data_IF_759992446202
#
_entry.id   IF_759992446202
#
_cell.length_a   1.000
_cell.length_b   1.000
_cell.length_c   1.000
_cell.angle_alpha   90.00
_cell.angle_beta   90.00
_cell.angle_gamma   90.00
#
_symmetry.space_group_name_H-M   'P 1'
#
loop_
_entity.id
_entity.type
_entity.pdbx_description
1 polymer ?
#
# COMPACT_ATOMS: atom_id res chain seq x y z
N UNK A 1 -33.01 2.00 37.68
CA UNK A 1 -34.30 2.27 36.20
C UNK A 1 -33.30 2.49 35.08
N UNK A 2 -32.98 2.12 34.10
CA UNK A 2 -31.93 2.57 32.87
C UNK A 2 -33.55 2.58 31.86
N UNK A 3 -33.18 4.18 31.94
CA UNK A 3 -34.20 4.65 31.09
C UNK A 3 -34.13 3.66 29.28
N UNK A 4 -35.55 3.51 28.67
CA UNK A 4 -35.50 2.38 27.40
C UNK A 4 -34.91 3.42 26.39
N UNK A 5 -34.89 4.81 26.20
CA UNK A 5 -34.32 5.83 25.17
C UNK A 5 -32.49 5.27 24.87
N UNK A 6 -31.53 4.64 26.12
CA UNK A 6 -30.51 4.14 25.82
C UNK A 6 -30.42 3.18 24.48
N UNK A 7 -31.50 1.89 24.75
CA UNK A 7 -30.66 0.50 24.10
C UNK A 7 -31.86 1.03 23.04
N UNK A 8 -32.85 1.94 22.61
CA UNK A 8 -33.14 2.15 21.29
C UNK A 8 -32.24 3.20 20.17
N UNK A 9 -31.78 4.11 20.79
CA UNK A 9 -30.17 4.48 20.01
C UNK A 9 -29.49 3.77 19.33
N UNK A 10 -29.16 2.84 20.44
CA UNK A 10 -28.35 1.41 20.31
C UNK A 10 -28.18 0.85 18.95
N UNK A 11 -29.35 0.34 19.09
CA UNK A 11 -30.02 -0.52 18.49
C UNK A 11 -30.28 0.12 16.83
N UNK A 12 -30.62 1.60 16.55
CA UNK A 12 -30.62 2.07 15.64
C UNK A 12 -29.46 2.39 14.96
N UNK A 13 -28.62 2.05 15.69
CA UNK A 13 -26.76 2.53 15.24
C UNK A 13 -26.25 1.42 14.73
N UNK A 14 -26.23 0.40 15.41
CA UNK A 14 -26.39 -1.28 14.72
C UNK A 14 -27.02 -1.31 13.79
N UNK A 15 -28.05 -1.06 13.16
CA UNK A 15 -28.84 -1.44 11.92
C UNK A 15 -28.55 -0.52 10.73
N UNK A 16 -27.93 0.65 11.22
CA UNK A 16 -26.77 1.63 10.53
C UNK A 16 -25.98 1.29 9.81
N UNK A 17 -25.09 0.78 11.09
CA UNK A 17 -23.91 0.31 10.77
C UNK A 17 -23.96 -1.21 10.08
N UNK A 18 -24.35 -2.18 10.27
CA UNK A 18 -24.95 -3.06 9.33
C UNK A 18 -25.33 -3.20 7.83
N UNK A 19 -26.26 -2.02 7.85
CA UNK A 19 -27.03 -1.49 6.40
C UNK A 19 -25.77 -1.26 5.28
N UNK A 20 -24.36 -0.14 6.38
CA UNK A 20 -23.39 0.61 5.54
C UNK A 20 -22.65 -0.13 4.76
N UNK A 21 -22.47 -1.58 5.93
CA UNK A 21 -21.60 -2.73 5.62
C UNK A 21 -22.13 -3.65 4.96
N UNK A 22 -23.08 -3.68 4.24
CA UNK A 22 -23.91 -4.71 3.53
C UNK A 22 -24.04 -5.79 4.34
N UNK A 23 -23.62 -5.76 5.55
CA UNK A 23 -24.12 -7.34 6.42
C UNK A 23 -25.22 -8.32 5.81
N UNK A 24 -24.98 -9.34 5.97
CA UNK A 24 -26.55 -10.16 5.71
C UNK A 24 -27.16 -9.67 6.88
N UNK A 25 -28.60 -10.37 6.84
CA UNK A 25 -29.47 -10.20 7.64
C UNK A 25 -29.20 -10.79 9.40
N UNK A 26 -29.90 -10.41 9.71
CA UNK A 26 -29.02 -10.82 11.73
C UNK A 26 -29.85 -12.22 11.73
N UNK A 27 -30.58 -12.89 10.59
CA UNK A 27 -30.81 -14.28 11.51
C UNK A 27 -30.28 -15.45 10.67
N UNK A 28 -29.55 -15.15 9.97
CA UNK A 28 -28.56 -15.79 9.05
C UNK A 28 -27.36 -16.75 9.82
N UNK A 29 -27.53 -17.99 9.60
CA UNK A 29 -26.05 -18.63 10.79
C UNK A 29 -25.02 -18.35 10.56
N UNK A 30 -24.01 -17.82 10.65
CA UNK A 30 -22.31 -17.81 9.99
C UNK A 30 -22.09 -18.57 9.25
N UNK A 31 -22.09 -20.27 9.62
CA UNK A 31 -22.02 -21.26 8.48
C UNK A 31 -22.44 -21.04 6.76
N UNK A 32 -23.58 -20.87 7.01
CA UNK A 32 -23.94 -20.48 5.34
C UNK A 32 -23.17 -19.02 5.36
N UNK A 33 -22.41 -18.34 5.36
CA UNK A 33 -22.24 -16.83 4.84
C UNK A 33 -20.26 -17.32 4.13
N UNK A 34 -20.90 -16.02 3.25
CA UNK A 34 -19.49 -16.26 2.01
C UNK A 34 -18.33 -15.75 2.96
N UNK A 35 -17.11 -15.82 2.67
CA UNK A 35 -15.86 -15.34 3.42
C UNK A 35 -15.94 -13.69 3.61
N UNK A 36 -16.51 -13.10 2.23
CA UNK A 36 -16.98 -11.71 2.33
C UNK A 36 -17.77 -11.43 3.00
N UNK A 37 -18.76 -12.09 3.64
CA UNK A 37 -19.81 -11.27 4.39
C UNK A 37 -19.75 -11.79 6.00
N UNK A 38 -18.51 -12.95 6.33
CA UNK A 38 -18.31 -13.28 7.41
C UNK A 38 -16.97 -12.31 8.05
N UNK A 39 -16.54 -11.75 6.55
CA UNK A 39 -15.46 -10.20 7.01
C UNK A 39 -16.23 -8.88 7.49
N UNK A 40 -17.39 -9.03 6.67
CA UNK A 40 -18.35 -7.49 7.00
C UNK A 40 -18.48 -7.39 8.18
N UNK A 41 -19.39 -9.08 8.32
CA UNK A 41 -19.78 -8.92 10.21
C UNK A 41 -18.89 -8.99 11.13
N UNK A 42 -17.15 -9.23 10.54
CA UNK A 42 -16.47 -8.94 11.58
C UNK A 42 -16.14 -8.05 11.72
N UNK A 43 -16.00 -7.03 10.53
CA UNK A 43 -15.51 -5.65 10.91
C UNK A 43 -16.81 -5.04 11.41
N UNK A 44 -18.08 -4.93 11.45
CA UNK A 44 -18.93 -4.37 11.78
C UNK A 44 -19.42 -4.74 13.71
N UNK A 45 -19.44 -5.87 14.04
CA UNK A 45 -19.17 -6.51 15.19
C UNK A 45 -17.94 -5.60 15.93
N UNK A 46 -16.76 -5.41 15.31
CA UNK A 46 -15.50 -5.04 16.05
C UNK A 46 -15.63 -3.54 15.95
N UNK A 47 -16.22 -2.61 15.12
CA UNK A 47 -16.43 -1.18 14.98
C UNK A 47 -17.22 -0.59 16.69
N UNK A 48 -18.48 -1.38 16.42
CA UNK A 48 -19.82 -1.57 17.65
C UNK A 48 -19.44 -1.95 18.93
N UNK A 49 -17.85 -2.48 18.93
CA UNK A 49 -17.66 -2.58 20.66
C UNK A 49 -16.45 -1.39 20.90
N UNK A 50 -16.37 -0.53 20.27
CA UNK A 50 -15.42 0.95 20.12
C UNK A 50 -14.11 0.63 21.15
N UNK A 51 -13.30 -0.54 20.53
CA UNK A 51 -12.40 -0.42 21.24
C UNK A 51 -11.25 0.26 21.78
N UNK A 52 -10.21 0.97 22.63
CA UNK A 52 -8.86 1.74 23.23
C UNK A 52 -7.91 1.60 22.03
N UNK A 53 -7.97 0.31 21.13
CA UNK A 53 -6.77 0.47 19.84
C UNK A 53 -7.67 -0.21 18.92
N UNK A 54 -7.86 -0.19 17.83
CA UNK A 54 -8.44 -0.85 16.76
C UNK A 54 -7.61 -0.80 15.90
N UNK A 55 -7.60 -2.20 15.75
CA UNK A 55 -6.03 -3.20 14.43
C UNK A 55 -6.35 -3.48 13.26
N UNK A 56 -6.90 -3.04 12.07
CA UNK A 56 -7.38 -3.26 10.83
C UNK A 56 -6.24 -3.69 9.68
N UNK A 57 -6.53 -4.96 9.17
CA UNK A 57 -5.88 -5.39 8.02
C UNK A 57 -6.71 -5.69 6.97
N UNK A 58 -5.87 -4.54 6.02
CA UNK A 58 -7.05 -4.53 4.49
C UNK A 58 -8.63 -4.54 4.59
N UNK A 59 -8.57 -3.58 5.94
CA UNK A 59 -10.38 -3.34 5.78
C UNK A 59 -11.10 -2.87 4.68
N UNK A 60 -10.66 -2.44 3.71
CA UNK A 60 -11.47 -1.75 2.48
C UNK A 60 -11.21 -3.17 1.63
N UNK A 61 -10.79 -4.07 1.72
CA UNK A 61 -10.80 -5.25 0.85
C UNK A 61 -12.67 -5.77 0.97
N UNK A 62 -12.79 -6.43 -0.45
CA UNK A 62 -14.08 -6.88 -0.12
C UNK A 62 -15.85 -6.13 0.06
N UNK A 63 -15.26 -4.84 0.22
CA UNK A 63 -16.21 -3.50 0.78
C UNK A 63 -16.53 -2.77 -0.56
N UNK A 64 -17.74 -2.35 -0.80
CA UNK A 64 -17.71 -1.30 -2.29
C UNK A 64 -17.61 0.43 -1.74
N UNK A 65 -17.99 1.00 -2.99
CA UNK A 65 -16.94 2.61 -2.42
C UNK A 65 -18.48 2.83 -1.47
N UNK A 66 -19.40 2.50 -1.67
CA UNK A 66 -20.60 3.40 0.07
C UNK A 66 -20.19 2.54 1.32
N UNK A 67 -19.42 1.69 1.30
CA UNK A 67 -19.33 1.18 2.47
C UNK A 67 -17.89 1.23 2.95
N UNK A 68 -16.78 1.66 1.97
CA UNK A 68 -15.79 2.38 2.17
C UNK A 68 -16.14 3.78 2.41
N UNK A 69 -16.86 4.68 2.18
CA UNK A 69 -17.34 6.27 2.10
C UNK A 69 -17.52 5.95 3.63
N UNK A 70 -18.43 4.90 4.17
CA UNK A 70 -19.05 5.45 5.60
C UNK A 70 -17.87 4.86 6.79
N UNK A 71 -17.18 3.44 6.01
CA UNK A 71 -15.95 3.47 7.22
C UNK A 71 -14.63 4.50 7.08
N UNK A 72 -14.77 5.29 6.17
CA UNK A 72 -13.79 5.89 6.72
C UNK A 72 -14.22 7.52 7.25
N UNK A 73 -15.16 8.02 7.42
CA UNK A 73 -16.46 8.80 7.88
C UNK A 73 -16.24 8.19 9.84
N UNK A 74 -16.72 6.83 9.57
CA UNK A 74 -16.70 6.49 11.10
C UNK A 74 -15.19 6.61 11.46
N UNK A 75 -14.19 5.93 11.03
CA UNK A 75 -12.84 6.22 11.50
C UNK A 75 -12.29 7.55 11.96
N UNK A 76 -12.84 8.64 11.12
CA UNK A 76 -12.01 10.01 11.35
C UNK A 76 -13.00 10.64 12.43
N UNK A 77 -14.06 10.10 12.74
CA UNK A 77 -14.81 10.36 14.10
C UNK A 77 -14.41 9.28 15.25
N UNK A 78 -13.81 8.41 14.98
CA UNK A 78 -13.34 7.00 16.27
C UNK A 78 -12.58 7.98 17.07
N UNK A 79 -12.91 8.05 18.10
CA UNK A 79 -12.58 8.40 19.81
C UNK A 79 -10.93 7.59 19.77
N UNK A 80 -11.06 6.07 19.70
CA UNK A 80 -9.59 5.45 20.13
C UNK A 80 -8.64 5.51 19.61
N UNK A 81 -7.80 4.76 19.05
CA UNK A 81 -6.21 4.49 18.64
C UNK A 81 -6.88 3.80 17.45
N UNK A 82 -6.82 4.38 15.99
CA UNK A 82 -6.92 2.97 14.61
C UNK A 82 -5.53 2.63 14.15
N UNK A 83 -4.81 1.46 14.16
CA UNK A 83 -3.76 1.13 13.43
C UNK A 83 -4.44 0.26 12.34
N UNK A 84 -3.86 0.86 10.86
CA UNK A 84 -4.77 0.19 9.53
C UNK A 84 -3.84 -0.23 8.92
N UNK A 85 -3.31 -1.18 8.43
CA UNK A 85 -2.61 -2.04 7.41
C UNK A 85 -3.71 -2.05 6.39
N UNK A 86 -3.06 -1.36 5.14
CA UNK A 86 -3.57 -1.29 3.72
C UNK A 86 -2.56 -1.02 2.50
N UNK A 87 -3.13 -1.16 1.54
CA UNK A 87 -2.95 -0.86 -0.24
C UNK A 87 -3.66 -0.01 -0.39
N UNK A 88 -4.50 0.44 -0.36
CA UNK A 88 -5.87 1.46 -0.76
C UNK A 88 -5.39 3.05 -0.05
N UNK A 89 -4.88 3.92 -1.34
CA UNK A 89 -4.07 5.11 -1.31
C UNK A 89 -4.96 6.36 -0.95
N UNK A 90 -6.66 6.02 -1.63
CA UNK A 90 -7.57 7.10 -0.68
C UNK A 90 -7.97 7.03 0.31
N UNK A 91 -7.85 5.57 0.84
CA UNK A 91 -8.20 5.85 2.28
C UNK A 91 -7.41 6.44 3.22
N UNK A 92 -6.15 5.87 2.49
CA UNK A 92 -4.98 6.22 3.69
C UNK A 92 -5.00 7.72 3.36
N UNK A 93 -5.15 8.50 2.23
CA UNK A 93 -5.33 9.76 2.36
C UNK A 93 -6.35 10.51 3.18
N UNK A 94 -7.62 9.70 2.97
CA UNK A 94 -8.98 10.18 3.99
C UNK A 94 -8.80 10.24 5.48
N UNK A 95 -8.62 8.93 5.94
CA UNK A 95 -8.53 8.26 7.42
C UNK A 95 -7.34 8.93 8.01
N UNK A 96 -5.89 8.39 7.55
CA UNK A 96 -4.81 8.47 8.11
C UNK A 96 -4.48 10.14 8.38
N UNK A 97 -3.96 10.23 9.72
CA UNK A 97 -3.32 11.16 10.43
C UNK A 97 -1.60 11.22 10.55
N UNK A 98 -1.47 9.82 10.64
CA UNK A 98 0.45 9.43 10.43
C UNK A 98 0.34 8.41 9.53
N UNK A 99 1.15 7.99 8.86
CA UNK A 99 1.84 6.38 8.55
C UNK A 99 3.58 6.16 9.11
N UNK A 100 3.07 5.00 9.26
CA UNK A 100 4.49 4.04 9.34
C UNK A 100 5.23 3.33 8.25
N UNK A 101 6.15 3.83 7.62
CA UNK A 101 6.75 3.17 6.85
C UNK A 101 8.07 2.28 7.44
N UNK A 102 8.18 1.14 6.59
CA UNK A 102 8.57 0.45 7.44
C UNK A 102 9.58 -0.15 6.00
N UNK A 103 11.07 0.62 6.32
CA UNK A 103 11.68 0.49 5.15
C UNK A 103 13.13 0.03 5.93
N UNK A 104 13.96 -1.15 4.96
CA UNK A 104 15.29 -1.88 5.78
C UNK A 104 15.35 -1.95 6.66
N UNK A 105 14.10 -2.51 7.25
CA UNK A 105 14.35 -3.06 8.94
C UNK A 105 14.12 -1.58 9.82
N UNK A 106 13.78 -0.71 9.27
CA UNK A 106 13.63 0.51 10.41
C UNK A 106 11.71 0.74 9.74
N UNK A 107 11.23 1.01 11.35
CA UNK A 107 10.51 2.22 11.13
C UNK A 107 9.99 3.89 11.16
N UNK A 108 9.72 4.20 9.92
CA UNK A 108 10.10 5.51 9.83
C UNK A 108 8.57 6.21 9.91
N UNK A 109 7.97 6.38 10.93
CA UNK A 109 6.82 7.86 11.54
C UNK A 109 7.11 8.99 10.52
N UNK A 110 5.84 9.22 9.61
CA UNK A 110 5.68 10.64 8.78
C UNK A 110 4.21 11.26 9.44
N UNK A 111 4.07 12.48 9.59
CA UNK A 111 3.31 13.20 9.96
C UNK A 111 2.40 13.52 8.97
N UNK A 112 1.01 13.21 8.37
CA UNK A 112 0.24 13.70 7.52
C UNK A 112 -0.68 12.16 6.74
N UNK A 113 -1.44 12.60 5.78
CA UNK A 113 -2.18 11.75 5.13
C UNK A 113 -1.27 11.27 3.79
N UNK A 114 -1.47 10.20 3.19
CA UNK A 114 -0.58 9.79 1.84
C UNK A 114 -0.08 10.48 1.03
N UNK A 115 -0.74 11.10 0.78
CA UNK A 115 -0.34 12.57 -0.46
C UNK A 115 0.80 13.15 0.64
N UNK A 116 1.05 13.96 1.30
CA UNK A 116 2.15 14.23 2.62
C UNK A 116 3.09 13.53 2.62
N UNK A 117 2.77 12.41 2.67
CA UNK A 117 4.01 10.87 3.09
C UNK A 117 4.70 11.00 1.76
N UNK A 118 3.95 11.15 0.56
CA UNK A 118 4.67 10.67 -0.83
C UNK A 118 5.79 12.21 -0.87
N UNK A 119 5.22 13.25 -0.82
CA UNK A 119 5.68 14.46 -0.78
C UNK A 119 6.99 14.32 -0.27
N UNK A 120 7.11 14.07 1.20
CA UNK A 120 8.02 14.10 2.14
C UNK A 120 8.99 13.43 1.77
N UNK A 121 8.57 11.91 1.19
CA UNK A 121 9.59 11.17 0.66
C UNK A 121 10.16 11.01 -0.69
N UNK A 122 9.66 11.64 -1.08
CA UNK A 122 10.54 12.25 -2.79
C UNK A 122 11.28 13.33 -2.28
N UNK A 123 11.08 14.49 -1.36
CA UNK A 123 12.02 15.25 -0.61
C UNK A 123 13.22 14.47 -0.12
N UNK A 124 12.81 13.20 0.84
CA UNK A 124 14.25 12.87 1.40
C UNK A 124 14.73 11.61 0.23
N UNK A 125 14.68 11.53 -0.73
CA UNK A 125 15.38 10.74 -1.91
C UNK A 125 16.31 11.32 -2.36
N UNK A 126 15.80 12.58 -3.13
CA UNK A 126 16.61 13.76 -3.77
C UNK A 126 17.75 13.94 -3.08
N UNK A 127 17.46 14.27 -1.31
CA UNK A 127 18.56 14.58 -1.05
C UNK A 127 19.43 13.17 -0.23
N UNK A 128 19.45 11.84 -0.45
CA UNK A 128 20.11 11.22 -0.18
C UNK A 128 20.74 10.97 -1.73
N UNK A 129 20.00 11.11 -2.37
CA UNK A 129 20.94 11.08 -3.84
C UNK A 129 21.44 12.39 -4.20
N UNK A 130 21.58 13.51 -3.72
CA UNK A 130 22.33 14.47 -3.37
C UNK A 130 23.59 13.73 -2.37
N UNK A 131 23.29 13.44 -1.18
CA UNK A 131 24.51 13.07 -0.81
C UNK A 131 25.30 12.10 -1.28
N UNK A 132 24.50 11.06 -2.05
CA UNK A 132 25.06 9.67 -2.75
C UNK A 132 25.93 10.56 -3.61
N UNK A 133 25.50 11.03 -4.52
CA UNK A 133 26.57 11.41 -5.32
C UNK A 133 27.92 12.40 -4.88
N UNK A 134 27.64 13.62 -4.23
CA UNK A 134 28.80 13.72 -3.78
C UNK A 134 29.97 12.88 -2.99
N UNK A 135 29.21 11.77 -2.13
CA UNK A 135 30.06 10.77 -1.55
C UNK A 135 30.96 10.06 -2.69
N UNK A 136 30.12 9.78 -4.04
CA UNK A 136 30.76 8.87 -5.18
C UNK A 136 31.83 9.78 -5.50
N UNK A 137 31.49 11.30 -5.49
CA UNK A 137 32.83 11.72 -6.44
C UNK A 137 33.99 12.07 -5.15
N UNK A 138 33.70 12.86 -3.69
CA UNK A 138 34.53 11.93 -3.39
C UNK A 138 35.35 10.59 -2.90
N UNK A 139 34.64 9.50 -3.04
CA UNK A 139 35.66 8.39 -3.41
C UNK A 139 36.28 8.26 -4.83
N UNK A 140 35.52 8.58 -5.64
CA UNK A 140 36.80 8.55 -7.08
C UNK A 140 38.04 9.57 -6.48
N UNK A 141 38.01 10.49 -5.84
CA UNK A 141 39.19 11.44 -5.85
C UNK A 141 40.39 10.82 -4.83
N UNK A 142 39.53 9.92 -4.00
CA UNK A 142 40.16 9.38 -2.70
C UNK A 142 41.31 7.81 -3.81
N UNK A 143 40.17 7.82 -4.47
CA UNK A 143 40.91 6.21 -4.94
C UNK A 143 41.85 6.91 -6.19
N UNK A 144 41.75 8.05 -6.82
CA UNK A 144 42.63 8.33 -7.78
C UNK A 144 43.89 8.78 -6.62
N UNK A 145 44.02 9.20 -5.67
CA UNK A 145 45.15 9.66 -4.93
C UNK A 145 45.58 8.30 -4.06
N UNK A 146 44.92 6.85 -3.95
CA UNK A 146 45.28 5.90 -4.10
C UNK A 146 46.01 4.90 -5.16
N UNK A 147 45.74 5.31 -6.10
CA UNK A 147 46.26 5.03 -7.25
C UNK A 147 47.78 6.19 -7.55
N UNK A 148 47.80 7.01 -7.51
CA UNK A 148 49.01 7.87 -7.22
C UNK A 148 50.26 7.24 -6.70
N UNK A 149 51.39 7.52 -7.73
CA UNK A 149 52.93 6.89 -7.20
C UNK A 149 53.31 6.47 -5.78
N UNK A 150 53.82 5.41 -4.88
CA UNK A 150 54.74 5.33 -3.70
C UNK A 150 55.43 6.20 -3.13
N UNK A 151 56.30 7.06 -3.84
CA UNK A 151 56.71 8.67 -3.42
C UNK A 151 55.82 9.39 -3.12
N UNK A 152 54.31 9.78 -3.42
CA UNK A 152 53.60 10.84 -2.90
C UNK A 152 52.92 10.25 -1.86
N UNK A 153 53.01 8.88 -1.25
CA UNK A 153 52.41 7.80 0.03
C UNK A 153 53.21 8.42 0.95
N UNK A 154 54.24 8.35 0.95
CA UNK A 154 55.61 8.48 2.55
C UNK A 154 54.87 9.23 3.76
N UNK A 155 54.32 9.79 3.63
CA UNK A 155 53.81 10.31 4.77
C UNK A 155 52.17 10.73 5.17
N UNK A 156 51.86 10.56 4.83
CA UNK A 156 50.02 10.57 4.81
C UNK A 156 49.22 9.40 4.81
N UNK A 157 48.78 8.59 5.93
CA UNK A 157 48.29 8.49 7.34
C UNK A 157 47.52 7.33 6.84
N UNK A 158 47.71 6.25 8.01
CA UNK A 158 46.75 5.02 7.94
C UNK A 158 45.41 5.58 8.32
N UNK A 159 45.18 6.35 8.69
CA UNK A 159 44.20 7.90 9.03
C UNK A 159 43.11 7.17 7.58
N UNK A 160 43.50 7.99 6.43
CA UNK A 160 43.12 8.02 4.73
C UNK A 160 42.91 7.11 4.18
N UNK A 161 43.45 6.02 5.28
CA UNK A 161 43.13 4.95 4.01
C UNK A 161 41.99 3.64 5.52
N UNK A 162 41.56 4.16 5.98
CA UNK A 162 40.67 3.66 7.34
C UNK A 162 39.99 4.55 6.61
N UNK A 163 39.93 5.87 6.20
CA UNK A 163 38.20 6.23 6.28
C UNK A 163 38.05 6.19 5.03
N UNK A 164 38.84 5.89 3.70
CA UNK A 164 38.21 5.13 2.17
C UNK A 164 37.75 3.90 2.83
N UNK A 165 38.49 2.79 3.34
CA UNK A 165 37.79 1.17 3.67
C UNK A 165 36.47 1.61 4.13
N UNK A 166 36.20 2.98 5.27
CA UNK A 166 34.92 3.06 5.69
C UNK A 166 34.14 3.40 4.62
N UNK A 167 34.70 3.95 3.76
CA UNK A 167 33.43 4.92 2.82
C UNK A 167 32.83 3.87 1.97
N UNK A 168 33.75 2.79 1.93
CA UNK A 168 33.76 1.35 0.54
C UNK A 168 32.70 1.07 1.07
N UNK A 169 32.14 0.53 2.57
CA UNK A 169 32.22 -0.19 3.50
C UNK A 169 30.56 0.40 3.69
N UNK A 170 30.21 1.28 3.69
CA UNK A 170 28.93 2.00 4.03
C UNK A 170 28.60 2.21 2.69
N UNK A 171 29.12 2.00 1.17
CA UNK A 171 28.88 2.43 -0.07
C UNK A 171 28.32 0.98 -0.25
N UNK A 172 28.49 0.09 0.37
CA UNK A 172 28.56 -1.38 -0.54
C UNK A 172 27.04 -2.01 1.04
N UNK A 173 26.62 -1.41 2.17
CA UNK A 173 25.37 -1.55 2.65
C UNK A 173 24.60 -0.64 1.93
N UNK A 174 24.63 0.02 0.97
CA UNK A 174 23.80 1.31 0.79
C UNK A 174 22.96 0.84 -0.68
N UNK A 175 23.79 -0.50 -1.83
CA UNK A 175 23.69 -0.80 -2.69
C UNK A 175 22.42 -2.05 -2.49
N UNK A 176 21.17 -1.49 -2.16
CA UNK A 176 20.39 -2.22 -2.71
C UNK A 176 20.01 -2.76 -4.11
N UNK A 177 20.13 -4.25 -4.29
CA UNK A 177 19.74 -4.24 -5.71
C UNK A 177 18.54 -4.08 -6.41
N UNK A 178 18.08 -2.67 -6.99
CA UNK A 178 16.98 -2.95 -7.71
C UNK A 178 16.85 -3.98 -8.12
N UNK A 179 15.94 -4.41 -8.04
CA UNK A 179 15.08 -5.69 -9.15
C UNK A 179 14.53 -5.13 -10.70
N UNK A 180 15.70 -4.68 -11.30
CA UNK A 180 14.98 -4.34 -12.77
C UNK A 180 14.39 -5.72 -13.24
N UNK A 181 12.92 -5.34 -13.63
CA UNK A 181 12.38 -6.80 -14.31
C UNK A 181 12.31 -6.38 -15.56
N UNK A 182 13.25 -7.25 -16.16
CA UNK A 182 13.32 -6.88 -17.46
C UNK A 182 12.09 -7.95 -18.35
N UNK A 183 10.97 -7.62 -18.39
CA UNK A 183 10.14 -8.48 -19.54
C UNK A 183 10.68 -8.10 -20.89
N UNK A 184 11.09 -9.64 -21.39
CA UNK A 184 11.85 -9.99 -22.88
C UNK A 184 10.29 -9.32 -23.64
N UNK A 185 10.26 -8.69 -24.75
CA UNK A 185 9.11 -8.40 -25.53
C UNK A 185 8.89 -9.85 -26.44
N UNK A 186 8.01 -9.99 -26.46
CA UNK A 186 7.53 -11.42 -26.93
C UNK A 186 7.53 -11.23 -28.53
N UNK A 187 7.68 -11.99 -29.25
CA UNK A 187 6.92 -12.59 -30.88
C UNK A 187 6.38 -11.97 -31.00
N UNK A 188 6.57 -10.81 -31.95
CA UNK A 188 5.35 -9.91 -32.95
C UNK A 188 3.94 -10.64 -32.81
N UNK A 189 2.97 -10.05 -32.34
CA UNK A 189 1.77 -10.71 -32.52
C UNK A 189 1.40 -10.00 -33.44
N UNK A 190 0.35 -10.30 -34.29
CA UNK A 190 -0.14 -10.44 -36.12
C UNK A 190 -1.51 -8.84 -35.39
N UNK A 191 -1.96 -8.22 -36.93
CA UNK A 191 -2.61 -7.32 -36.52
C UNK A 191 -3.75 -7.30 -35.91
N UNK A 192 -4.35 -8.96 -35.88
CA UNK A 192 -5.62 -9.11 -34.93
C UNK A 192 -4.88 -10.35 -34.22
N UNK A 193 -5.31 -9.37 -32.80
CA UNK A 193 -4.62 -10.44 -31.87
C UNK A 193 -5.51 -11.52 -30.95
N UNK A 194 -6.88 -10.44 -30.88
CA UNK A 194 -7.97 -11.46 -30.54
C UNK A 194 -9.34 -10.69 -31.30
N UNK A 195 -10.33 -11.27 -31.37
CA UNK A 195 -11.53 -10.91 -31.88
C UNK A 195 -12.54 -11.62 -31.49
N UNK A 196 -13.58 -10.92 -30.93
CA UNK A 196 -14.66 -11.90 -30.47
C UNK A 196 -16.08 -11.57 -31.14
N UNK A 197 -16.76 -12.57 -31.23
CA UNK A 197 -17.94 -12.05 -32.68
C UNK A 197 -18.75 -12.94 -31.74
N UNK A 198 -19.86 -12.11 -31.61
CA UNK A 198 -20.80 -12.96 -30.80
C UNK A 198 -21.01 -13.87 -29.97
N UNK A 199 -20.17 -13.27 -28.99
CA UNK A 199 -19.62 -14.46 -27.68
C UNK A 199 -21.39 -14.06 -26.86
N UNK A 200 -21.97 -14.94 -26.28
CA UNK A 200 -22.81 -14.70 -25.70
C UNK A 200 -22.62 -16.04 -24.11
N UNK A 201 -22.66 -15.72 -23.01
CA UNK A 201 -22.56 -16.52 -21.74
C UNK A 201 -23.39 -16.37 -20.62
N UNK A 202 -23.89 -17.78 -20.52
CA UNK A 202 -24.66 -17.96 -19.25
C UNK A 202 -24.32 -18.77 -18.26
N UNK A 203 -24.68 -19.06 -17.21
CA UNK A 203 -24.91 -19.72 -16.15
C UNK A 203 -26.06 -20.51 -15.36
N UNK A 204 -26.65 -21.56 -15.91
CA UNK A 204 -28.34 -22.18 -16.37
C UNK A 204 -28.46 -20.60 -16.47
N UNK A 205 -29.91 -20.17 -15.88
CA UNK A 205 -31.10 -19.29 -16.11
C UNK A 205 -30.28 -17.85 -15.97
N UNK A 206 -29.02 -17.57 -16.03
CA UNK A 206 -28.55 -16.59 -15.39
C UNK A 206 -27.74 -16.17 -16.27
N UNK A 207 -28.39 -15.44 -17.57
CA UNK A 207 -27.43 -14.74 -18.84
C UNK A 207 -26.20 -13.65 -18.39
N UNK A 208 -25.05 -13.83 -18.13
CA UNK A 208 -23.87 -12.81 -17.92
C UNK A 208 -23.91 -11.53 -19.35
N UNK A 209 -23.53 -12.12 -20.41
CA UNK A 209 -23.79 -11.32 -21.59
C UNK A 209 -23.99 -11.86 -23.04
N UNK A 210 -24.30 -11.10 -23.77
CA UNK A 210 -25.08 -11.40 -24.85
C UNK A 210 -24.78 -10.94 -26.44
N UNK A 211 -24.08 -11.58 -27.68
CA UNK A 211 -23.86 -10.75 -28.40
C UNK A 211 -22.64 -9.92 -28.57
N UNK A 212 -21.29 -10.12 -27.62
CA UNK A 212 -20.31 -9.17 -26.98
C UNK A 212 -19.55 -9.66 -28.33
N UNK A 213 -19.29 -7.91 -28.80
CA UNK A 213 -18.53 -8.15 -30.08
C UNK A 213 -16.92 -7.02 -29.97
N UNK A 214 -16.22 -7.77 -29.84
CA UNK A 214 -15.18 -6.61 -29.72
C UNK A 214 -13.53 -6.98 -30.43
N UNK A 215 -12.95 -5.75 -31.21
CA UNK A 215 -11.47 -6.64 -31.43
C UNK A 215 -10.48 -6.00 -30.37
N UNK A 216 -9.54 -6.64 -30.18
CA UNK A 216 -7.95 -6.44 -29.11
C UNK A 216 -6.79 -5.92 -30.79
N UNK A 217 -6.90 -4.74 -30.58
CA UNK A 217 -5.75 -4.40 -31.42
C UNK A 217 -4.19 -4.33 -30.84
N UNK A 218 -3.13 -4.80 -31.36
CA UNK A 218 -1.77 -5.16 -31.24
C UNK A 218 -1.34 -4.06 -30.25
N UNK A 219 -0.69 -4.51 -29.06
CA UNK A 219 -0.42 -2.90 -27.80
C UNK A 219 -1.55 -2.83 -27.40
N UNK A 220 -2.62 -3.29 -27.45
CA UNK A 220 -4.07 -2.87 -26.69
C UNK A 220 -4.17 -3.51 -25.29
N UNK A 221 -4.61 -2.60 -23.90
CA UNK A 221 -4.44 -2.75 -22.84
C UNK A 221 -5.71 -2.76 -22.55
N UNK A 222 -6.86 -3.96 -22.00
CA UNK A 222 -8.00 -3.91 -21.72
C UNK A 222 -8.10 -4.45 -19.84
#
# INVERSE_FOLDING_TARGET
TRLPTVSWARDVYKRQAMDALRCPEGEKSISVLSGGEKRRVALCRLLLKEPDILLLDEPTNHLDAESVNWLEQHLQLYKGTVIAITHDRYFLDNVAGWILELDRGEGIPWKGNYSSWLDQKSKRLAQEEKQASKRRKTLERELEWVRMSPKGRQSKSKARLSNYDKLISEENRQKEEKIELYIPPGPRLGTNVIEAKEVSKAFGDKLLYEDLNFKLPPAGIV
#
